data_IF_199336657364
#
_entry.id   IF_199336657364
#
_cell.length_a   1.000
_cell.length_b   1.000
_cell.length_c   1.000
_cell.angle_alpha   90.00
_cell.angle_beta   90.00
_cell.angle_gamma   90.00
#
_symmetry.space_group_name_H-M   'P 1'
#
loop_
_entity.id
_entity.type
_entity.pdbx_description
1 polymer ?
#
# COMPACT_ATOMS: atom_id res chain seq x y z
N UNK A 1 32.76 46.01 39.49
CA UNK A 1 31.63 46.14 38.43
C UNK A 1 32.78 45.02 37.76
N UNK A 2 31.48 44.01 37.60
CA UNK A 2 31.83 43.15 36.76
C UNK A 2 30.47 41.98 36.97
N UNK A 3 29.21 42.34 35.87
CA UNK A 3 28.90 40.88 35.90
C UNK A 3 28.90 40.42 34.47
N UNK A 4 28.90 39.13 35.03
CA UNK A 4 28.93 37.78 33.99
C UNK A 4 27.66 37.49 33.50
N UNK A 5 27.41 37.68 32.34
CA UNK A 5 26.20 37.16 31.68
C UNK A 5 26.37 35.52 31.50
N UNK A 6 25.94 34.69 31.62
CA UNK A 6 25.90 33.29 30.86
C UNK A 6 24.43 33.32 30.51
N UNK A 7 24.87 33.20 28.73
CA UNK A 7 24.24 33.38 27.45
C UNK A 7 23.89 31.36 28.13
N UNK A 8 22.61 31.32 28.52
CA UNK A 8 22.04 29.79 27.95
C UNK A 8 21.54 29.67 26.77
N UNK A 9 22.26 28.88 25.82
CA UNK A 9 22.26 27.89 24.39
C UNK A 9 20.60 27.75 24.35
N UNK A 10 19.66 28.59 23.96
CA UNK A 10 18.12 27.44 23.90
C UNK A 10 18.80 26.57 23.00
N UNK A 11 18.25 25.60 23.24
CA UNK A 11 18.26 23.90 22.53
C UNK A 11 16.92 24.97 21.25
N UNK A 12 16.67 24.97 20.06
CA UNK A 12 16.07 24.94 18.92
C UNK A 12 15.63 23.36 19.26
N UNK A 13 13.83 23.77 19.37
CA UNK A 13 13.20 22.18 18.92
C UNK A 13 13.25 22.29 17.19
N UNK A 14 13.75 21.30 16.92
CA UNK A 14 13.94 21.15 15.26
C UNK A 14 12.50 20.28 15.17
N UNK A 15 11.34 20.94 14.42
CA UNK A 15 10.32 20.33 13.82
C UNK A 15 10.23 19.03 13.37
N UNK A 16 9.48 18.03 13.97
CA UNK A 16 9.48 16.80 13.24
C UNK A 16 10.23 16.37 11.91
N UNK A 17 10.38 15.82 11.32
CA UNK A 17 10.87 15.41 9.83
C UNK A 17 9.53 14.65 9.44
N UNK A 18 9.58 14.53 7.65
CA UNK A 18 8.55 14.21 7.68
C UNK A 18 7.96 12.43 7.98
N UNK A 19 9.45 11.85 7.71
CA UNK A 19 9.32 10.53 8.06
C UNK A 19 9.14 9.94 10.15
N UNK A 20 9.35 11.14 10.67
CA UNK A 20 8.40 11.10 12.48
C UNK A 20 7.44 11.49 12.06
N UNK A 21 7.22 12.34 11.33
CA UNK A 21 4.73 12.59 11.43
C UNK A 21 4.44 11.41 10.38
N UNK A 22 5.28 10.73 9.45
CA UNK A 22 4.17 9.63 8.95
C UNK A 22 4.64 8.50 9.99
N UNK A 23 5.38 8.14 11.11
CA UNK A 23 5.58 7.30 11.88
C UNK A 23 4.56 7.58 13.06
N UNK A 24 4.62 8.51 13.87
CA UNK A 24 3.58 9.23 14.53
C UNK A 24 2.54 8.61 14.05
N UNK A 25 1.79 9.31 13.20
CA UNK A 25 0.62 8.88 12.06
C UNK A 25 0.04 7.87 12.24
N UNK A 26 0.95 6.57 12.09
CA UNK A 26 0.90 5.02 12.06
C UNK A 26 0.79 4.83 13.64
N UNK A 27 1.51 5.21 14.30
CA UNK A 27 1.30 4.69 15.38
C UNK A 27 -0.10 5.40 16.32
N UNK A 28 -0.16 6.85 16.12
CA UNK A 28 -1.50 7.68 16.70
C UNK A 28 -2.69 6.86 15.95
N UNK A 29 -2.67 6.32 14.87
CA UNK A 29 -4.10 5.41 14.23
C UNK A 29 -4.13 4.40 14.80
N UNK A 30 -3.08 3.40 14.88
CA UNK A 30 -3.05 1.94 15.51
C UNK A 30 -3.32 1.82 17.27
N UNK A 31 -3.35 3.38 17.67
CA UNK A 31 -3.49 3.44 19.36
C UNK A 31 -5.01 3.66 18.85
N UNK A 32 -5.57 4.76 17.91
CA UNK A 32 -7.14 4.73 17.98
C UNK A 32 -7.72 3.54 17.04
N UNK A 33 -7.62 2.84 16.83
CA UNK A 33 -8.39 2.11 15.75
C UNK A 33 -8.35 0.50 16.28
N UNK A 34 -7.00 -0.05 16.66
CA UNK A 34 -6.66 -1.63 17.02
C UNK A 34 -7.46 -1.95 17.72
N UNK A 35 -8.33 -1.35 18.61
CA UNK A 35 -9.67 -1.93 19.72
C UNK A 35 -10.79 -2.71 18.61
N UNK A 36 -11.06 -1.05 17.59
CA UNK A 36 -12.37 -1.09 17.31
C UNK A 36 -12.45 -1.94 16.24
N UNK A 37 -11.12 -2.19 15.28
CA UNK A 37 -10.80 -2.68 14.08
C UNK A 37 -10.50 -4.29 14.07
N UNK A 38 -9.91 -4.76 14.97
CA UNK A 38 -8.90 -5.91 15.43
C UNK A 38 -7.93 -5.57 14.96
N UNK A 39 -7.24 -4.73 14.19
CA UNK A 39 -5.98 -4.34 13.95
C UNK A 39 -4.95 -4.73 14.57
N UNK A 40 -3.59 -5.43 13.76
CA UNK A 40 -2.60 -5.54 15.31
C UNK A 40 -1.94 -4.80 14.84
N UNK A 41 -1.23 -4.86 13.56
CA UNK A 41 -0.06 -3.85 12.99
C UNK A 41 -0.34 -3.03 11.45
N UNK A 42 0.39 -2.08 11.03
CA UNK A 42 0.68 -1.42 9.95
C UNK A 42 1.76 -1.20 9.53
N UNK A 43 1.95 -0.83 8.16
CA UNK A 43 3.30 -0.81 7.16
C UNK A 43 2.51 0.19 6.38
N UNK A 44 3.89 0.96 5.97
CA UNK A 44 3.11 2.45 5.15
C UNK A 44 4.85 2.57 4.27
N UNK A 45 4.48 2.62 2.92
CA UNK A 45 5.99 2.98 2.18
C UNK A 45 5.03 4.39 1.19
N UNK A 46 6.15 5.32 1.35
CA UNK A 46 6.04 6.24 0.56
C UNK A 46 7.25 7.08 -0.10
N UNK A 47 7.09 7.20 -1.73
CA UNK A 47 7.63 7.35 -2.18
C UNK A 47 7.58 8.69 -3.52
N UNK A 48 8.42 9.33 -3.47
CA UNK A 48 8.58 10.82 -3.52
C UNK A 48 8.63 10.86 -5.35
N UNK A 49 9.17 9.81 -5.74
CA UNK A 49 9.78 9.71 -7.50
C UNK A 49 11.42 9.91 -7.26
N UNK A 50 12.40 9.49 -8.25
CA UNK A 50 13.22 9.76 -8.49
C UNK A 50 14.22 11.31 -8.16
N UNK A 51 15.01 11.57 -7.14
CA UNK A 51 15.67 10.91 -6.19
C UNK A 51 15.21 11.51 -5.15
N UNK A 52 14.32 11.45 -4.49
CA UNK A 52 13.69 11.67 -3.06
C UNK A 52 13.73 10.20 -1.57
N UNK A 53 13.88 10.89 -0.69
CA UNK A 53 14.02 9.81 0.24
C UNK A 53 13.05 9.13 0.12
N UNK A 54 12.77 7.94 0.14
CA UNK A 54 11.33 7.07 0.29
C UNK A 54 11.31 7.17 2.00
N UNK A 55 9.83 7.09 2.36
CA UNK A 55 9.79 7.00 3.84
C UNK A 55 9.03 5.43 4.41
N UNK A 56 9.74 4.98 4.74
CA UNK A 56 9.08 3.56 6.19
C UNK A 56 8.87 3.67 7.13
N UNK A 57 7.50 3.17 7.49
CA UNK A 57 6.99 3.51 8.30
C UNK A 57 6.20 2.03 9.00
N UNK A 58 6.46 1.64 10.43
CA UNK A 58 5.75 0.36 10.88
C UNK A 58 5.22 0.73 12.01
N UNK A 59 4.41 -0.38 12.35
CA UNK A 59 3.95 0.08 13.82
C UNK A 59 2.77 -1.39 13.75
N UNK A 60 3.12 -1.90 15.25
CA UNK A 60 2.10 -2.97 15.98
C UNK A 60 2.76 -4.35 15.51
N UNK A 61 2.13 -5.10 15.45
CA UNK A 61 2.49 -6.71 15.74
C UNK A 61 1.72 -7.32 14.40
N UNK A 62 2.56 -8.57 14.25
CA UNK A 62 2.09 -9.25 12.94
C UNK A 62 1.32 -10.48 13.50
N UNK A 63 0.48 -10.42 14.95
CA UNK A 63 -0.39 -11.18 15.50
C UNK A 63 -0.77 -10.62 17.04
N UNK A 64 -1.61 -10.86 17.57
CA UNK A 64 -2.38 -10.56 18.75
C UNK A 64 -1.75 -10.90 20.43
N UNK A 65 -0.61 -11.87 20.02
CA UNK A 65 0.35 -12.22 20.87
C UNK A 65 1.47 -11.34 21.35
N UNK A 66 1.58 -11.24 22.47
CA UNK A 66 2.99 -10.25 22.87
C UNK A 66 3.86 -10.73 22.46
N UNK A 67 4.20 -11.73 21.98
CA UNK A 67 5.20 -12.14 21.41
C UNK A 67 5.76 -12.53 19.99
N UNK A 68 4.52 -12.19 19.35
CA UNK A 68 4.33 -12.40 17.73
C UNK A 68 5.26 -11.05 17.27
N UNK A 69 5.83 -11.63 16.35
CA UNK A 69 6.75 -10.42 15.79
C UNK A 69 6.32 -8.65 15.55
N UNK A 70 7.30 -7.81 15.92
CA UNK A 70 7.00 -6.34 15.27
C UNK A 70 6.65 -6.40 13.68
N UNK A 71 5.88 -5.78 13.38
CA UNK A 71 5.84 -5.11 11.69
C UNK A 71 7.20 -4.52 11.30
N UNK A 72 7.34 -4.80 10.46
CA UNK A 72 8.97 -4.78 9.62
C UNK A 72 9.01 -4.81 8.43
N UNK A 73 10.07 -3.91 7.67
CA UNK A 73 9.76 -4.27 5.96
C UNK A 73 9.89 -5.38 5.27
N UNK A 74 10.28 -7.08 5.78
CA UNK A 74 9.74 -8.06 5.38
C UNK A 74 9.14 -8.88 5.59
N UNK A 75 7.82 -7.94 6.59
CA UNK A 75 6.33 -8.37 6.88
C UNK A 75 5.66 -8.65 5.67
N UNK A 76 5.05 -9.58 5.47
CA UNK A 76 4.01 -10.55 4.46
C UNK A 76 3.04 -9.87 4.78
N UNK A 77 2.03 -9.19 4.08
CA UNK A 77 0.47 -8.88 4.03
C UNK A 77 -0.48 -9.52 3.12
N UNK A 78 -1.38 -9.78 3.71
CA UNK A 78 -1.88 -10.70 2.46
C UNK A 78 -2.83 -9.52 1.62
N UNK A 79 -2.17 -9.85 0.30
CA UNK A 79 -2.56 -8.52 -0.71
C UNK A 79 -3.99 -8.47 -1.40
N UNK A 80 -4.90 -9.35 -0.67
CA UNK A 80 -6.41 -9.31 -0.73
C UNK A 80 -6.30 -9.02 -2.72
N UNK A 81 -7.46 -8.02 -2.95
CA UNK A 81 -8.15 -7.34 -4.62
C UNK A 81 -6.91 -6.43 -4.76
N UNK A 82 -5.83 -5.89 -4.51
CA UNK A 82 -4.93 -5.48 -4.70
C UNK A 82 -3.81 -6.77 -6.09
N UNK A 83 -4.40 -8.28 -5.67
CA UNK A 83 -3.71 -9.05 -7.06
C UNK A 83 -3.85 -8.46 -8.02
N UNK A 84 -5.17 -8.23 -8.16
CA UNK A 84 -6.32 -7.95 -9.52
C UNK A 84 -5.20 -7.16 -10.35
N UNK A 85 -4.46 -6.43 -9.78
CA UNK A 85 -3.23 -5.63 -10.82
C UNK A 85 -2.43 -5.88 -11.21
N UNK A 86 -1.84 -7.29 -11.02
CA UNK A 86 -0.79 -7.97 -10.99
C UNK A 86 -1.66 -9.12 -11.80
N UNK A 87 -2.45 -9.57 -12.20
CA UNK A 87 -3.59 -10.00 -13.03
C UNK A 87 -3.78 -9.38 -14.26
N UNK A 88 -3.98 -8.20 -14.32
CA UNK A 88 -4.61 -7.24 -15.42
C UNK A 88 -2.88 -7.09 -16.18
N UNK A 89 -1.79 -7.23 -15.41
CA UNK A 89 -0.72 -6.35 -16.06
C UNK A 89 -0.25 -7.90 -16.52
N UNK A 90 -0.18 -9.10 -15.80
CA UNK A 90 -0.06 -10.61 -17.05
C UNK A 90 -0.99 -10.48 -18.13
N UNK A 91 -2.42 -10.40 -17.97
CA UNK A 91 -2.70 -10.07 -19.25
C UNK A 91 -2.13 -9.01 -20.53
N UNK A 92 -2.41 -8.04 -19.78
CA UNK A 92 -1.48 -7.20 -20.90
C UNK A 92 -0.01 -7.51 -21.30
N UNK A 93 0.97 -7.88 -20.76
CA UNK A 93 1.44 -8.57 -21.01
C UNK A 93 2.01 -9.80 -21.75
N UNK A 94 0.67 -10.30 -21.85
CA UNK A 94 0.20 -11.62 -23.12
C UNK A 94 -0.48 -10.81 -24.41
N UNK A 95 -0.97 -9.74 -24.42
CA UNK A 95 -1.37 -9.41 -25.12
C UNK A 95 -0.33 -8.25 -26.18
N UNK A 96 0.49 -7.51 -25.10
CA UNK A 96 1.92 -6.99 -25.75
C UNK A 96 2.67 -8.28 -26.68
N UNK A 97 2.56 -9.36 -26.25
CA UNK A 97 3.12 -10.40 -27.11
C UNK A 97 2.49 -11.01 -28.01
N UNK A 98 1.11 -10.53 -28.17
CA UNK A 98 0.30 -11.12 -29.31
C UNK A 98 -0.03 -12.63 -29.04
N UNK A 99 -0.11 -13.11 -27.48
CA UNK A 99 -0.51 -13.97 -27.39
C UNK A 99 -1.94 -14.21 -26.95
N UNK A 100 -2.55 -13.18 -26.94
CA UNK A 100 -3.97 -13.25 -26.60
C UNK A 100 -4.44 -11.89 -26.91
N UNK A 101 -5.74 -11.39 -27.26
CA UNK A 101 -6.50 -10.29 -27.11
C UNK A 101 -7.21 -10.13 -26.25
N UNK A 102 -7.05 -8.57 -25.53
CA UNK A 102 -8.15 -8.27 -24.53
C UNK A 102 -9.59 -8.52 -24.86
N UNK A 103 -9.82 -8.06 -26.53
CA UNK A 103 -11.26 -8.35 -27.23
C UNK A 103 -11.33 -9.42 -27.28
N UNK A 104 -10.63 -10.73 -27.06
CA UNK A 104 -11.36 -11.90 -27.50
C UNK A 104 -12.35 -11.91 -26.46
N UNK A 105 -13.29 -12.80 -26.63
CA UNK A 105 -14.34 -13.71 -25.92
C UNK A 105 -13.66 -14.89 -24.74
N UNK A 106 -14.55 -14.56 -23.88
CA UNK A 106 -13.52 -15.75 -22.61
C UNK A 106 -14.02 -17.02 -23.25
N UNK A 107 -15.04 -17.71 -24.13
CA UNK A 107 -14.88 -18.97 -24.66
C UNK A 107 -13.80 -19.15 -25.95
N UNK A 108 -13.32 -18.32 -26.00
CA UNK A 108 -11.99 -18.93 -26.53
C UNK A 108 -11.12 -19.48 -25.90
N UNK A 109 -11.03 -18.86 -24.68
CA UNK A 109 -9.50 -19.48 -23.59
C UNK A 109 -10.11 -20.49 -23.24
N UNK A 110 -11.43 -20.51 -22.74
CA UNK A 110 -12.34 -21.25 -22.13
C UNK A 110 -13.18 -22.28 -22.61
N UNK A 111 -12.84 -22.73 -23.30
CA UNK A 111 -14.08 -23.33 -24.00
C UNK A 111 -15.79 -24.40 -23.53
N UNK A 112 -15.44 -24.33 -21.69
CA UNK A 112 -16.35 -25.43 -21.14
C UNK A 112 -16.96 -24.64 -20.16
N UNK A 113 -16.19 -22.84 -20.29
CA UNK A 113 -17.21 -21.95 -19.58
C UNK A 113 -18.56 -21.56 -20.31
N UNK A 114 -19.35 -21.92 -20.12
CA UNK A 114 -21.10 -21.76 -20.12
C UNK A 114 -21.40 -20.32 -20.75
N UNK A 115 -21.56 -20.16 -21.76
CA UNK A 115 -21.69 -19.08 -22.53
C UNK A 115 -22.98 -17.87 -21.61
N UNK A 116 -22.08 -17.08 -21.01
CA UNK A 116 -22.69 -16.19 -19.82
C UNK A 116 -23.43 -15.01 -21.09
N UNK A 117 -24.40 -14.69 -21.18
CA UNK A 117 -25.15 -13.77 -22.04
C UNK A 117 -24.47 -12.80 -22.73
N UNK A 118 -24.29 -13.15 -24.20
CA UNK A 118 -24.02 -11.68 -25.02
C UNK A 118 -24.74 -11.03 -25.19
N UNK A 119 -24.21 -9.82 -24.27
CA UNK A 119 -24.68 -8.26 -24.57
C UNK A 119 -24.05 -8.22 -25.80
N UNK A 120 -25.02 -8.57 -26.61
CA UNK A 120 -25.27 -8.12 -28.15
C UNK A 120 -25.86 -6.55 -28.12
N UNK A 121 -25.38 -5.84 -27.91
CA UNK A 121 -25.33 -4.14 -28.24
C UNK A 121 -24.91 -3.83 -29.65
N UNK A 122 -25.57 -3.77 -30.41
CA UNK A 122 -24.84 -3.33 -31.75
C UNK A 122 -25.27 -3.99 -33.36
N UNK A 123 -26.26 -4.60 -32.95
CA UNK A 123 -26.86 -4.93 -34.50
C UNK A 123 -28.36 -4.41 -34.47
N UNK A 124 -28.12 -3.05 -35.05
CA UNK A 124 -29.63 -2.68 -35.31
C UNK A 124 -29.27 -1.73 -37.04
N UNK A 125 -29.64 -2.35 -38.29
CA UNK A 125 -29.53 -1.68 -39.37
C UNK A 125 -30.22 -0.62 -39.70
N UNK A 126 -29.83 0.38 -40.17
CA UNK A 126 -30.41 1.88 -41.20
C UNK A 126 -29.18 2.51 -41.95
#
# INVERSE_FOLDING_TARGET
MGALFLAGAALADEAPTQAERVQAALDGWLAQRASIEGVTGIAAYVSFASPGPNIEAFAGRTGHGADDRLVDQNTLFAMGSTSKSFAAAVILLLEAKGQLSIDDTVGKWLPKYPAGATSASGASST
#
